data_IF_870309613660
#
_entry.id   IF_870309613660
#
_cell.length_a   1.000
_cell.length_b   1.000
_cell.length_c   1.000
_cell.angle_alpha   90.00
_cell.angle_beta   90.00
_cell.angle_gamma   90.00
#
_symmetry.space_group_name_H-M   'P 1'
#
loop_
_entity.id
_entity.type
_entity.pdbx_description
1 polymer ?
#
# COMPACT_ATOMS: atom_id res chain seq x y z
N UNK A 1 32.30 69.52 -27.51
CA UNK A 1 31.70 69.22 -26.20
C UNK A 1 31.01 67.90 -26.65
N UNK A 2 30.72 66.90 -26.19
CA UNK A 2 29.40 66.00 -26.19
C UNK A 2 29.56 65.25 -25.03
N UNK A 3 28.17 65.76 -24.09
CA UNK A 3 27.71 64.98 -23.22
C UNK A 3 27.61 63.46 -23.03
N UNK A 4 28.19 62.68 -22.53
CA UNK A 4 27.60 61.16 -22.42
C UNK A 4 26.66 61.19 -21.29
N UNK A 5 25.41 60.87 -21.70
CA UNK A 5 24.19 60.90 -20.94
C UNK A 5 23.96 58.90 -20.29
N UNK A 6 24.17 58.98 -19.04
CA UNK A 6 24.22 57.44 -18.34
C UNK A 6 22.53 57.21 -18.00
N UNK A 7 22.88 56.08 -18.88
CA UNK A 7 21.57 55.59 -18.62
C UNK A 7 21.35 54.00 -17.52
N UNK A 8 20.26 54.54 -16.29
CA UNK A 8 20.50 53.84 -15.45
C UNK A 8 19.42 52.59 -15.88
N UNK A 9 19.60 51.28 -15.39
CA UNK A 9 19.06 50.24 -15.37
C UNK A 9 18.54 49.79 -14.07
N UNK A 10 17.29 50.38 -14.09
CA UNK A 10 16.14 49.51 -12.78
C UNK A 10 15.95 48.22 -13.00
N UNK A 11 17.10 47.51 -11.85
CA UNK A 11 16.81 46.24 -11.43
C UNK A 11 15.70 45.72 -11.01
N UNK A 12 14.36 45.30 -11.63
CA UNK A 12 13.22 44.63 -10.46
C UNK A 12 14.15 43.15 -10.34
N UNK A 13 13.77 43.14 -8.59
CA UNK A 13 14.12 42.00 -8.37
C UNK A 13 12.60 41.14 -8.40
N UNK A 14 13.79 39.90 -8.96
CA UNK A 14 12.61 38.62 -9.08
C UNK A 14 12.61 37.85 -8.17
N UNK A 15 11.33 37.85 -7.83
CA UNK A 15 10.33 36.85 -6.71
C UNK A 15 10.72 34.86 -6.72
N UNK A 16 12.05 34.63 -6.41
CA UNK A 16 11.76 33.49 -6.19
C UNK A 16 10.73 33.06 -5.54
N UNK A 17 10.08 31.92 -6.02
CA UNK A 17 8.62 31.57 -5.89
C UNK A 17 9.60 29.88 -5.48
N UNK A 18 9.71 29.80 -3.93
CA UNK A 18 9.86 28.67 -3.67
C UNK A 18 8.96 27.59 -3.56
N UNK A 19 8.97 26.95 -4.74
CA UNK A 19 7.84 25.64 -4.89
C UNK A 19 8.47 24.22 -4.37
N UNK A 20 8.25 24.49 -2.88
CA UNK A 20 8.61 23.50 -2.21
C UNK A 20 7.32 22.76 -2.34
N UNK A 21 7.05 22.00 -3.99
CA UNK A 21 6.26 21.24 -4.25
C UNK A 21 7.71 20.01 -4.05
N UNK A 22 7.51 19.23 -2.91
CA UNK A 22 7.98 17.82 -3.52
C UNK A 22 6.89 17.24 -3.91
N UNK A 23 7.72 16.99 -4.89
CA UNK A 23 7.15 16.29 -6.27
C UNK A 23 7.38 14.87 -5.81
N UNK A 24 6.00 14.54 -5.13
CA UNK A 24 6.18 13.59 -4.15
C UNK A 24 6.39 12.25 -5.08
N UNK A 25 6.78 11.32 -5.57
CA UNK A 25 7.55 10.18 -5.75
C UNK A 25 6.88 9.39 -5.29
N UNK A 26 5.74 8.37 -5.95
CA UNK A 26 5.06 7.15 -5.10
C UNK A 26 5.99 6.19 -4.44
N UNK A 27 5.57 6.28 -3.61
CA UNK A 27 6.53 5.06 -2.31
C UNK A 27 6.23 4.15 -2.47
N UNK A 28 7.30 3.26 -2.00
CA UNK A 28 7.30 1.85 -2.14
C UNK A 28 6.72 0.79 -0.37
N UNK A 29 6.18 -0.06 -0.44
CA UNK A 29 6.53 -0.76 1.02
C UNK A 29 7.40 -1.22 1.06
N UNK A 30 7.98 -1.51 2.86
CA UNK A 30 8.80 -1.88 2.84
C UNK A 30 9.16 -3.09 2.27
N UNK A 31 10.29 -3.85 2.28
CA UNK A 31 10.48 -5.24 1.59
C UNK A 31 10.19 -6.19 2.61
N UNK A 32 9.83 -7.54 2.55
CA UNK A 32 9.20 -8.69 2.86
C UNK A 32 10.80 -9.19 3.21
N UNK A 33 11.42 -9.22 4.22
CA UNK A 33 12.62 -9.81 4.78
C UNK A 33 12.47 -11.37 4.91
N UNK A 34 11.30 -11.87 5.91
CA UNK A 34 11.24 -13.32 5.74
C UNK A 34 11.24 -13.91 4.67
N UNK A 35 11.65 -15.46 4.56
CA UNK A 35 11.40 -16.48 3.57
C UNK A 35 9.69 -17.23 4.27
N UNK A 36 9.12 -17.77 2.92
CA UNK A 36 7.76 -18.11 3.29
C UNK A 36 8.16 -19.97 4.19
N UNK A 37 7.07 -20.23 4.24
CA UNK A 37 7.19 -21.50 5.08
C UNK A 37 6.26 -22.28 4.35
N UNK A 38 6.27 -23.55 4.25
CA UNK A 38 5.42 -24.69 2.89
C UNK A 38 3.85 -24.61 3.73
N UNK A 39 3.64 -24.22 4.83
CA UNK A 39 2.30 -24.12 5.24
C UNK A 39 2.37 -22.67 4.45
N UNK A 40 2.99 -21.31 4.61
CA UNK A 40 2.56 -19.93 4.33
C UNK A 40 2.57 -20.31 2.23
N UNK A 41 3.21 -20.66 1.81
CA UNK A 41 3.13 -21.33 0.74
C UNK A 41 1.65 -22.05 0.07
N UNK A 42 1.16 -22.70 0.93
CA UNK A 42 -0.04 -23.35 0.48
C UNK A 42 -1.12 -22.69 0.84
N UNK A 43 -0.82 -21.65 2.21
CA UNK A 43 -1.93 -21.22 2.35
C UNK A 43 -2.41 -19.92 0.91
N UNK A 44 -1.16 -19.06 0.57
CA UNK A 44 -1.41 -17.90 -0.89
C UNK A 44 -1.69 -18.79 -1.72
N UNK A 45 -1.47 -19.83 -2.28
CA UNK A 45 -2.01 -20.79 -2.88
C UNK A 45 -3.60 -20.67 -3.20
N UNK A 46 -3.82 -21.57 -2.01
CA UNK A 46 -5.49 -21.49 -1.54
C UNK A 46 -5.85 -19.99 -1.22
N UNK A 47 -5.30 -18.87 -1.07
CA UNK A 47 -5.88 -17.53 -1.39
C UNK A 47 -5.89 -17.47 -2.45
N UNK A 48 -4.92 -17.40 -2.96
CA UNK A 48 -4.93 -17.03 -4.82
C UNK A 48 -6.60 -17.74 -5.58
N UNK A 49 -6.53 -19.27 -5.48
CA UNK A 49 -7.36 -19.72 -6.22
C UNK A 49 -8.63 -19.34 -5.54
N UNK A 50 -8.82 -19.07 -4.33
CA UNK A 50 -10.11 -18.25 -4.16
C UNK A 50 -10.51 -16.86 -4.54
N UNK A 51 -9.50 -16.47 -5.34
CA UNK A 51 -9.37 -15.13 -5.69
C UNK A 51 -9.46 -14.11 -4.53
N UNK A 52 -8.89 -14.40 -3.29
CA UNK A 52 -8.39 -13.41 -2.09
C UNK A 52 -7.95 -12.31 -2.58
N UNK A 53 -8.24 -10.91 -2.23
CA UNK A 53 -7.50 -9.69 -2.08
C UNK A 53 -6.78 -9.21 -0.27
N UNK A 54 -5.97 -8.88 -0.48
CA UNK A 54 -5.22 -7.88 0.36
C UNK A 54 -4.96 -6.93 0.27
N UNK A 55 -6.20 -6.13 1.19
CA UNK A 55 -5.91 -4.58 1.41
C UNK A 55 -5.16 -3.94 2.18
N UNK A 56 -4.02 -2.65 1.98
CA UNK A 56 -3.60 -2.07 2.79
C UNK A 56 -2.62 -0.90 2.06
N UNK A 57 -1.96 -0.20 2.95
CA UNK A 57 -1.41 0.59 2.41
C UNK A 57 0.22 0.95 2.79
N UNK A 58 1.30 1.29 1.62
CA UNK A 58 2.65 1.27 1.89
C UNK A 58 3.29 1.31 3.55
N UNK A 59 2.80 2.49 4.11
CA UNK A 59 3.31 2.69 5.15
C UNK A 59 2.90 2.23 6.59
N UNK A 60 1.67 1.24 6.43
CA UNK A 60 0.92 0.45 7.40
C UNK A 60 1.95 -0.35 7.85
N UNK A 61 2.05 -0.38 9.33
CA UNK A 61 3.13 -1.38 10.37
C UNK A 61 2.58 -3.22 10.18
N UNK A 62 0.98 -2.61 10.07
CA UNK A 62 0.51 -3.89 10.38
C UNK A 62 0.05 -5.04 9.01
N UNK A 63 0.24 -4.03 8.07
CA UNK A 63 -0.07 -4.13 6.35
C UNK A 63 1.62 -4.99 6.37
N UNK A 64 2.56 -4.74 6.99
CA UNK A 64 4.16 -4.80 6.83
C UNK A 64 4.32 -6.35 7.43
N UNK A 65 3.78 -6.13 9.29
CA UNK A 65 3.61 -7.50 9.80
C UNK A 65 3.02 -8.75 9.20
N UNK A 66 1.82 -8.67 8.58
CA UNK A 66 1.30 -9.31 7.75
C UNK A 66 2.27 -10.09 6.51
N UNK A 67 2.67 -9.37 5.99
CA UNK A 67 4.01 -9.26 5.28
C UNK A 67 4.18 -10.15 4.99
N UNK A 68 5.05 -10.03 5.92
CA UNK A 68 6.69 -10.73 7.04
C UNK A 68 6.24 -12.34 7.89
N UNK A 69 5.07 -12.07 8.11
CA UNK A 69 4.11 -13.26 8.59
C UNK A 69 3.99 -14.41 7.05
N UNK A 70 3.34 -14.03 6.06
CA UNK A 70 3.62 -14.60 4.85
C UNK A 70 5.05 -15.21 4.69
N UNK A 71 5.81 -14.35 4.17
CA UNK A 71 6.99 -14.30 3.41
C UNK A 71 7.05 -13.85 2.29
N UNK A 72 8.31 -13.58 1.76
CA UNK A 72 8.43 -13.14 0.24
C UNK A 72 8.07 -14.14 -0.89
N UNK A 73 8.10 -15.43 -0.72
CA UNK A 73 7.58 -16.00 -1.74
C UNK A 73 5.63 -16.29 -1.87
N UNK A 74 5.02 -16.37 -0.45
CA UNK A 74 3.51 -16.21 -0.10
C UNK A 74 3.27 -15.10 -0.96
N UNK A 75 3.92 -14.52 -0.99
CA UNK A 75 3.31 -12.58 -0.91
C UNK A 75 3.13 -12.37 -2.62
N UNK A 76 4.27 -12.54 -3.64
CA UNK A 76 4.26 -13.09 -4.75
C UNK A 76 2.83 -13.87 -5.41
N UNK A 77 2.30 -14.46 -4.28
CA UNK A 77 0.79 -15.16 -4.95
C UNK A 77 -0.47 -14.45 -4.77
N UNK A 78 -0.28 -13.54 -3.62
CA UNK A 78 -1.38 -12.83 -3.34
C UNK A 78 -1.44 -11.21 -3.70
N UNK A 79 -2.85 -10.90 -4.20
CA UNK A 79 -3.20 -9.64 -4.65
C UNK A 79 -2.76 -8.67 -3.16
N UNK A 80 -2.11 -7.85 -3.67
CA UNK A 80 -2.11 -6.73 -2.69
C UNK A 80 -2.34 -5.46 -3.53
N UNK A 81 -3.61 -4.86 -2.77
CA UNK A 81 -4.22 -4.02 -3.51
C UNK A 81 -3.45 -2.26 -2.61
N UNK A 82 -2.82 -1.54 -3.35
CA UNK A 82 -2.34 -0.33 -2.41
C UNK A 82 -3.20 0.71 -2.41
N UNK A 83 -3.65 1.20 -1.06
CA UNK A 83 -5.30 1.75 -0.75
C UNK A 83 -4.57 3.45 -0.67
N UNK A 84 -3.55 3.48 -0.46
CA UNK A 84 -2.60 4.95 -0.76
C UNK A 84 -2.29 5.99 -1.58
N UNK A 85 -2.86 6.94 -1.79
CA UNK A 85 -2.74 7.51 -2.75
C UNK A 85 -1.35 8.12 -3.55
N UNK A 86 -0.68 8.17 -2.74
CA UNK A 86 0.94 8.53 -3.19
C UNK A 86 1.97 6.83 -2.47
N UNK A 87 1.27 5.45 -2.72
CA UNK A 87 1.68 4.45 -3.05
C UNK A 87 1.67 4.16 -4.48
N UNK A 88 3.39 3.00 -4.67
CA UNK A 88 3.18 2.94 -5.60
C UNK A 88 2.46 2.12 -6.22
N UNK A 89 1.67 2.28 -7.90
CA UNK A 89 0.11 1.59 -8.36
C UNK A 89 -0.84 1.86 -7.38
N UNK A 90 -1.09 2.76 -6.55
CA UNK A 90 -2.10 3.20 -5.96
C UNK A 90 -3.45 2.72 -7.33
N UNK A 91 -4.58 1.96 -6.10
CA UNK A 91 -5.94 1.46 -6.32
C UNK A 91 -6.79 2.00 -5.38
N UNK A 92 -6.47 3.24 -4.83
CA UNK A 92 -7.14 3.70 -3.46
C UNK A 92 -8.70 3.57 -4.28
N UNK A 93 -9.41 3.75 -5.21
CA UNK A 93 -10.63 3.92 -6.03
C UNK A 93 -11.27 2.82 -5.75
N UNK A 94 -10.65 1.44 -5.92
CA UNK A 94 -10.89 0.06 -5.49
C UNK A 94 -11.45 -0.42 -3.94
N UNK A 95 -10.05 0.63 -3.34
CA UNK A 95 -10.13 -0.07 -1.88
C UNK A 95 -11.73 1.01 -1.34
N UNK A 96 -11.71 2.48 -1.70
CA UNK A 96 -13.50 2.98 -1.71
C UNK A 96 -14.74 2.43 -1.80
N UNK A 97 -14.29 1.75 -3.36
CA UNK A 97 -15.61 1.26 -3.85
C UNK A 97 -15.82 -0.52 -2.96
N UNK A 98 -15.05 -1.03 -2.66
CA UNK A 98 -14.61 -2.60 -1.63
C UNK A 98 -15.19 -1.89 -0.57
N UNK A 99 -15.17 -0.64 0.05
CA UNK A 99 -15.82 -0.62 1.13
C UNK A 99 -14.95 -0.71 2.36
N UNK A 100 -13.27 -0.66 2.09
CA UNK A 100 -12.36 -0.72 2.80
C UNK A 100 -12.24 0.59 4.10
N UNK A 101 -12.38 0.14 5.15
CA UNK A 101 -12.36 1.15 6.16
C UNK A 101 -11.26 1.33 7.01
N UNK A 102 -10.17 0.16 7.19
CA UNK A 102 -9.39 0.16 7.71
C UNK A 102 -7.89 -1.07 7.06
N UNK A 103 -6.51 -0.85 7.49
CA UNK A 103 -5.69 -1.67 7.20
C UNK A 103 -5.00 -2.28 8.31
N UNK A 104 -4.63 -3.73 7.99
CA UNK A 104 -4.93 -4.38 6.72
C UNK A 104 -6.41 -4.47 6.87
N UNK A 105 -6.87 -5.25 5.23
CA UNK A 105 -8.13 -6.01 5.12
C UNK A 105 -8.19 -7.32 3.76
N UNK A 106 -8.01 -8.13 4.48
CA UNK A 106 -8.56 -9.54 3.92
C UNK A 106 -9.72 -9.24 3.23
N UNK A 107 -10.30 -9.27 1.75
CA UNK A 107 -11.31 -10.42 1.37
C UNK A 107 -11.09 -11.50 0.79
N UNK A 108 -12.22 -12.46 0.62
CA UNK A 108 -11.91 -13.55 0.93
C UNK A 108 -13.71 -14.05 0.30
N UNK A 109 -14.45 -14.41 -0.71
CA UNK A 109 -15.64 -15.10 -1.09
C UNK A 109 -16.80 -13.57 -1.12
N UNK A 110 -15.83 -12.69 -0.70
CA UNK A 110 -17.09 -11.69 -0.76
C UNK A 110 -16.84 -10.70 0.64
N UNK A 111 -16.42 -11.39 1.78
CA UNK A 111 -16.40 -10.73 3.14
C UNK A 111 -15.37 -10.17 3.41
N UNK A 112 -15.08 -9.47 4.10
CA UNK A 112 -14.07 -8.21 4.56
C UNK A 112 -13.12 -8.89 5.90
N UNK A 113 -12.39 -9.22 5.86
CA UNK A 113 -11.52 -9.36 7.42
C UNK A 113 -11.00 -8.61 7.92
N UNK A 114 -10.91 -7.74 9.04
CA UNK A 114 -10.34 -6.31 9.09
C UNK A 114 -9.38 -6.64 9.89
N UNK A 115 -8.05 -6.04 9.70
CA UNK A 115 -6.99 -6.55 10.83
C UNK A 115 -5.96 -7.58 9.96
N UNK A 116 -4.80 -7.88 10.96
CA UNK A 116 -3.66 -8.66 10.60
C UNK A 116 -3.88 -10.10 11.07
N UNK A 117 -3.57 -11.20 10.51
CA UNK A 117 -4.13 -12.71 10.36
C UNK A 117 -2.59 -13.44 10.66
N UNK A 118 -2.90 -14.46 11.50
CA UNK A 118 -1.29 -15.62 11.57
C UNK A 118 -2.17 -16.58 10.83
N UNK A 119 -1.65 -18.01 10.80
CA UNK A 119 -1.26 -18.60 9.43
C UNK A 119 -2.71 -19.36 10.39
N UNK A 120 -2.84 -19.69 11.21
CA UNK A 120 -4.07 -20.42 12.04
C UNK A 120 -5.19 -19.66 11.64
N UNK A 121 -5.33 -18.42 11.58
CA UNK A 121 -6.50 -17.77 11.23
C UNK A 121 -6.93 -17.36 9.85
N UNK A 122 -6.07 -17.59 8.92
CA UNK A 122 -5.77 -17.23 7.59
C UNK A 122 -6.48 -18.99 7.44
N UNK A 123 -5.90 -20.04 7.68
CA UNK A 123 -6.27 -21.26 7.72
C UNK A 123 -8.27 -21.32 7.70
N UNK A 124 -8.63 -21.24 9.17
CA UNK A 124 -10.28 -20.70 9.29
C UNK A 124 -10.63 -19.62 8.58
N UNK A 125 -10.47 -18.51 7.98
CA UNK A 125 -10.91 -18.11 6.78
C UNK A 125 -10.77 -19.02 5.64
N UNK A 126 -9.59 -19.87 5.30
CA UNK A 126 -9.93 -20.47 4.49
C UNK A 126 -11.29 -21.70 4.43
N UNK A 127 -11.30 -22.25 5.64
CA UNK A 127 -12.51 -23.05 5.65
C UNK A 127 -13.67 -22.45 5.99
N UNK A 128 -14.49 -21.36 6.06
CA UNK A 128 -15.07 -20.42 6.24
C UNK A 128 -15.60 -20.72 7.70
N UNK A 129 -15.40 -20.89 8.82
CA UNK A 129 -15.43 -21.79 9.77
C UNK A 129 -15.61 -20.16 10.84
N UNK A 130 -15.13 -18.95 9.87
CA UNK A 130 -14.93 -17.63 11.30
C UNK A 130 -16.38 -17.17 11.63
N UNK A 131 -17.64 -17.76 11.45
CA UNK A 131 -18.69 -17.75 11.41
C UNK A 131 -18.92 -18.34 12.98
N UNK A 132 -18.27 -17.51 14.18
CA UNK A 132 -18.31 -17.79 15.10
C UNK A 132 -18.67 -16.45 16.11
N UNK A 133 -20.09 -16.39 16.64
CA UNK A 133 -20.37 -15.57 17.22
C UNK A 133 -19.70 -14.26 18.40
N UNK A 134 -19.89 -13.14 18.14
CA UNK A 134 -20.04 -12.35 19.14
C UNK A 134 -20.68 -10.69 19.01
#
# INVERSE_FOLDING_TARGET
>A
AAALTAATITLTPATLASTTADDAMPQAPPAVRTHSSPQALELARRLQQRGARFYGAYWCSHCNGQKQTLGAEAMKLIPYIECDAQGVNSQRDQCMSAGIKGYPTWQLDGELYPGERDLDEITEMLSGAGKGTS
#
